data_IF_924061958764
#
_entry.id   IF_924061958764
#
_cell.length_a   1.000
_cell.length_b   1.000
_cell.length_c   1.000
_cell.angle_alpha   90.00
_cell.angle_beta   90.00
_cell.angle_gamma   90.00
#
_symmetry.space_group_name_H-M   'P 1'
#
loop_
_entity.id
_entity.type
_entity.pdbx_description
1 polymer ?
#
# COMPACT_ATOMS: atom_id res chain seq x y z
N UNK A 1 -13.93 -10.53 -21.74
CA UNK A 1 -13.93 -10.96 -20.86
C UNK A 1 -15.30 -11.40 -20.30
N UNK A 2 -15.87 -12.06 -19.62
CA UNK A 2 -16.89 -12.58 -19.00
C UNK A 2 -17.28 -11.75 -17.92
N UNK A 3 -18.49 -11.64 -17.17
CA UNK A 3 -18.76 -11.30 -16.25
C UNK A 3 -18.21 -12.02 -15.10
N UNK A 4 -17.95 -13.36 -15.16
CA UNK A 4 -17.48 -14.17 -13.74
C UNK A 4 -15.92 -13.88 -13.76
N UNK A 5 -15.38 -13.72 -15.20
CA UNK A 5 -13.56 -13.35 -14.95
C UNK A 5 -13.47 -11.90 -14.46
N UNK A 6 -14.46 -10.82 -14.56
CA UNK A 6 -14.14 -9.78 -13.77
C UNK A 6 -14.56 -9.76 -12.19
N UNK A 7 -15.55 -10.71 -11.81
CA UNK A 7 -15.70 -10.60 -10.42
C UNK A 7 -14.87 -11.86 -9.51
N UNK A 8 -13.91 -12.51 -10.03
CA UNK A 8 -12.79 -13.13 -10.07
C UNK A 8 -11.79 -12.44 -9.80
N UNK A 9 -11.51 -11.79 -10.52
CA UNK A 9 -10.23 -10.69 -10.73
C UNK A 9 -10.14 -9.90 -9.44
N UNK A 10 -11.57 -9.04 -8.73
CA UNK A 10 -12.20 -8.24 -7.81
C UNK A 10 -12.03 -9.00 -6.71
N UNK A 11 -12.24 -10.11 -6.60
CA UNK A 11 -12.14 -11.01 -5.51
C UNK A 11 -10.63 -11.02 -5.06
N UNK A 12 -9.90 -11.66 -5.58
CA UNK A 12 -8.55 -11.88 -5.67
C UNK A 12 -7.69 -10.11 -5.64
N UNK A 13 -7.94 -9.13 -6.16
CA UNK A 13 -7.85 -8.28 -5.71
C UNK A 13 -7.80 -7.51 -4.35
N UNK A 14 -9.20 -7.68 -3.83
CA UNK A 14 -9.39 -7.42 -2.56
C UNK A 14 -8.55 -8.61 -1.73
N UNK A 15 -8.58 -9.53 -1.81
CA UNK A 15 -7.86 -10.66 -0.94
C UNK A 15 -6.36 -9.93 -0.97
N UNK A 16 -5.96 -9.77 -1.95
CA UNK A 16 -4.54 -9.24 -2.05
C UNK A 16 -4.13 -8.11 -1.38
N UNK A 17 -5.01 -6.82 -1.69
CA UNK A 17 -5.00 -5.97 -0.80
C UNK A 17 -5.14 -5.84 1.05
N UNK A 18 -6.29 -6.50 1.35
CA UNK A 18 -6.74 -6.76 2.63
C UNK A 18 -5.63 -7.88 3.52
N UNK A 19 -4.95 -8.95 2.75
CA UNK A 19 -4.29 -9.70 3.60
C UNK A 19 -2.97 -8.94 3.40
N UNK A 20 -2.39 -8.07 3.10
CA UNK A 20 -1.28 -7.78 2.81
C UNK A 20 -0.54 -6.75 4.06
N UNK A 21 0.32 -7.17 5.24
CA UNK A 21 0.71 -6.62 6.29
C UNK A 21 1.83 -5.46 5.82
N UNK A 22 2.30 -5.47 4.93
CA UNK A 22 3.52 -4.80 3.83
C UNK A 22 3.31 -4.13 2.59
N UNK A 23 3.74 -3.12 2.30
CA UNK A 23 4.30 -2.80 1.28
C UNK A 23 5.44 -2.69 1.04
N UNK A 24 6.04 -2.99 -0.70
CA UNK A 24 7.46 -2.27 -1.04
C UNK A 24 6.84 -0.57 -1.37
N UNK A 25 7.99 0.55 -1.02
CA UNK A 25 7.77 1.57 -0.93
C UNK A 25 8.80 2.05 -1.99
N UNK A 26 8.14 3.16 -2.99
CA UNK A 26 9.34 3.43 -3.82
C UNK A 26 8.60 5.26 -3.27
N UNK A 27 10.12 5.92 -3.14
CA UNK A 27 10.36 7.33 -2.57
C UNK A 27 11.05 7.84 -3.33
N UNK A 28 11.41 9.38 -3.34
CA UNK A 28 12.65 10.03 -3.64
C UNK A 28 13.10 10.83 -2.96
N UNK A 29 14.71 10.83 -3.03
CA UNK A 29 15.54 11.46 -1.87
C UNK A 29 15.52 12.84 -2.65
N UNK A 30 16.32 14.01 -2.05
CA UNK A 30 15.86 15.51 -2.03
C UNK A 30 16.92 15.48 -3.51
N UNK A 31 17.80 14.79 -4.25
CA UNK A 31 18.19 14.74 -4.90
C UNK A 31 17.79 14.00 -6.42
N UNK A 32 16.43 13.87 -6.21
CA UNK A 32 15.25 13.00 -7.08
C UNK A 32 15.99 11.70 -7.15
N UNK A 33 16.69 11.05 -6.54
CA UNK A 33 17.05 9.55 -6.91
C UNK A 33 16.03 8.96 -6.03
N UNK A 34 15.53 7.58 -6.71
CA UNK A 34 14.49 6.97 -6.29
C UNK A 34 15.23 5.71 -5.24
N UNK A 35 14.32 5.94 -4.20
CA UNK A 35 14.92 5.08 -3.01
C UNK A 35 13.68 3.54 -2.89
N UNK A 36 13.71 2.49 -2.99
CA UNK A 36 13.07 1.56 -2.48
C UNK A 36 13.06 1.27 -1.35
N UNK A 37 12.12 0.82 -0.25
CA UNK A 37 12.05 0.17 0.81
C UNK A 37 10.93 -0.07 1.34
N UNK A 38 10.68 -0.68 2.64
CA UNK A 38 9.90 -1.90 2.76
C UNK A 38 9.62 -0.86 4.47
N UNK A 39 7.73 -1.50 4.65
CA UNK A 39 7.09 -1.16 5.82
C UNK A 39 6.06 -1.96 6.12
N UNK A 40 5.61 -1.71 7.07
CA UNK A 40 4.58 -2.81 8.04
C UNK A 40 3.48 -1.58 7.70
N UNK A 41 2.05 -1.69 7.17
CA UNK A 41 0.79 -1.52 6.81
C UNK A 41 -0.72 -1.48 7.55
N UNK A 42 -1.09 -1.34 7.91
CA UNK A 42 -2.99 -1.80 8.23
C UNK A 42 -3.66 -0.27 7.35
N UNK A 43 -4.72 -0.95 6.95
CA UNK A 43 -5.73 -0.78 6.26
C UNK A 43 -6.97 -0.32 7.23
N UNK A 44 -7.64 1.04 7.25
CA UNK A 44 -8.75 1.31 8.33
C UNK A 44 -9.44 2.11 7.09
N UNK A 45 -10.88 1.62 7.10
CA UNK A 45 -12.19 2.62 6.49
C UNK A 45 -11.59 2.61 5.19
N UNK A 46 -11.29 1.69 4.82
CA UNK A 46 -10.34 1.94 2.88
C UNK A 46 -9.10 2.68 2.78
N UNK A 47 -8.59 3.42 3.67
CA UNK A 47 -7.28 4.19 3.84
C UNK A 47 -5.66 2.72 4.03
N UNK A 48 -5.15 3.33 3.54
CA UNK A 48 -3.60 2.41 3.83
C UNK A 48 -2.87 3.59 5.12
N UNK A 49 -2.42 2.71 6.08
CA UNK A 49 -1.43 3.52 6.76
C UNK A 49 0.22 2.92 7.08
N UNK A 50 0.76 4.00 7.62
CA UNK A 50 2.10 3.61 7.68
C UNK A 50 2.21 4.22 9.42
N UNK A 51 2.98 3.64 10.21
CA UNK A 51 3.61 4.14 11.05
C UNK A 51 5.62 4.10 11.22
N UNK A 52 6.02 5.19 11.13
CA UNK A 52 7.34 5.22 10.18
C UNK A 52 8.22 5.76 11.30
N UNK A 53 9.51 5.53 11.58
CA UNK A 53 10.43 6.01 12.05
C UNK A 53 11.15 7.39 11.37
N UNK A 54 11.39 8.07 12.28
CA UNK A 54 12.40 9.06 11.48
C UNK A 54 14.05 9.15 11.40
N UNK A 55 14.34 7.41 11.63
CA UNK A 55 15.65 7.13 11.40
C UNK A 55 15.73 6.47 10.22
N UNK A 56 14.51 5.96 9.22
CA UNK A 56 13.71 5.73 8.38
C UNK A 56 14.59 6.32 7.05
N UNK A 57 15.12 6.26 5.94
CA UNK A 57 15.55 7.14 4.94
C UNK A 57 14.03 7.65 3.88
N UNK A 58 12.86 6.63 4.14
CA UNK A 58 11.79 6.96 3.82
C UNK A 58 10.47 7.81 4.18
N UNK A 59 10.76 7.76 5.48
CA UNK A 59 10.44 9.10 6.55
C UNK A 59 10.67 10.20 6.35
N UNK A 60 12.12 10.39 6.00
CA UNK A 60 12.16 11.77 5.72
C UNK A 60 12.02 12.03 4.45
N UNK A 61 12.17 10.95 3.22
CA UNK A 61 11.62 11.63 2.04
C UNK A 61 10.51 11.97 1.98
N UNK A 62 9.37 11.31 2.61
CA UNK A 62 8.26 11.29 2.34
C UNK A 62 7.90 12.92 3.17
N UNK A 63 8.70 13.14 3.99
CA UNK A 63 8.23 14.53 4.74
C UNK A 63 8.43 15.36 3.77
N UNK A 64 9.38 15.40 2.93
CA UNK A 64 9.66 16.20 2.02
C UNK A 64 9.20 16.19 0.56
N UNK A 65 9.09 15.08 0.40
CA UNK A 65 8.35 14.78 -1.03
C UNK A 65 6.72 13.76 -0.65
N UNK A 66 6.06 14.50 -0.57
CA UNK A 66 4.77 13.75 0.13
C UNK A 66 4.19 12.48 -1.36
N UNK A 67 4.86 12.17 -2.25
CA UNK A 67 4.27 11.53 -3.31
C UNK A 67 5.18 9.99 -3.36
N UNK A 68 4.59 9.14 -3.21
CA UNK A 68 4.97 7.72 -3.13
C UNK A 68 4.43 6.58 -3.95
N UNK A 69 4.91 5.22 -4.59
CA UNK A 69 4.54 4.76 -5.31
C UNK A 69 4.79 3.30 -4.28
N UNK A 70 3.73 2.48 -4.14
CA UNK A 70 3.56 1.15 -3.35
C UNK A 70 3.31 -0.36 -4.00
N UNK A 71 3.80 -1.22 -3.82
CA UNK A 71 3.73 -2.31 -4.39
C UNK A 71 3.68 -3.41 -2.96
N UNK A 72 2.43 -3.92 -3.64
CA UNK A 72 2.03 -5.05 -2.91
C UNK A 72 2.00 -6.23 -3.62
N UNK A 73 2.58 -7.62 -2.98
CA UNK A 73 2.51 -8.77 -3.97
C UNK A 73 2.37 -10.17 -3.19
N UNK A 74 1.90 -11.33 -4.08
CA UNK A 74 1.72 -12.30 -3.36
C UNK A 74 3.21 -12.54 -3.04
N UNK A 75 3.04 -13.36 -1.88
CA UNK A 75 4.46 -14.35 -1.72
C UNK A 75 4.66 -15.19 -2.26
N UNK A 76 6.49 -14.94 -2.85
CA UNK A 76 6.76 -15.58 -3.84
C UNK A 76 6.76 -17.42 -3.30
N UNK A 77 6.62 -17.73 -2.49
CA UNK A 77 6.75 -19.58 -2.15
C UNK A 77 4.86 -19.51 -2.44
N UNK A 78 4.16 -18.62 -2.77
CA UNK A 78 2.80 -19.35 -3.24
C UNK A 78 2.64 -19.50 -4.57
N UNK A 79 3.70 -18.97 -5.11
CA UNK A 79 3.53 -18.54 -6.88
C UNK A 79 4.56 -20.04 -7.96
N UNK A 80 4.09 -20.46 -8.13
CA UNK A 80 4.67 -21.21 -9.44
C UNK A 80 5.45 -21.12 -10.30
N UNK A 81 5.06 -19.61 -10.61
CA UNK A 81 5.64 -18.56 -11.70
C UNK A 81 5.90 -17.30 -11.49
N UNK A 82 7.13 -16.63 -11.24
CA UNK A 82 7.37 -16.02 -11.39
C UNK A 82 7.01 -13.82 -12.16
N UNK A 83 6.97 -14.64 -13.05
CA UNK A 83 6.24 -13.69 -14.36
C UNK A 83 4.04 -13.82 -14.14
N UNK A 84 3.79 -14.50 -13.70
CA UNK A 84 2.71 -14.37 -13.06
C UNK A 84 1.92 -14.04 -11.71
N UNK A 85 3.10 -13.85 -10.82
CA UNK A 85 2.73 -13.41 -9.68
C UNK A 85 1.60 -11.99 -9.70
N UNK A 86 0.78 -12.25 -8.93
CA UNK A 86 -0.04 -11.14 -8.69
C UNK A 86 0.56 -10.22 -7.75
N UNK A 87 0.27 -8.70 -7.84
CA UNK A 87 0.79 -7.61 -7.75
C UNK A 87 0.02 -6.53 -7.67
N UNK A 88 -0.48 -5.50 -7.37
CA UNK A 88 -0.94 -4.34 -6.94
C UNK A 88 0.31 -3.38 -6.63
N UNK A 89 0.02 -2.18 -8.02
CA UNK A 89 0.96 -0.90 -7.72
C UNK A 89 -0.10 0.06 -7.75
N UNK A 90 -0.12 1.42 -6.53
CA UNK A 90 -0.40 2.47 -6.69
C UNK A 90 0.53 3.82 -6.11
N UNK A 91 -0.62 4.01 -7.06
CA UNK A 91 0.33 5.87 -7.12
C UNK A 91 -0.25 6.61 -5.88
N UNK A 92 0.14 7.43 -5.06
CA UNK A 92 -0.15 7.78 -4.14
C UNK A 92 0.63 9.14 -3.15
N UNK A 93 -0.21 9.54 -2.59
CA UNK A 93 0.40 10.98 -1.63
C UNK A 93 0.59 10.30 -0.29
N UNK A 94 1.16 10.86 0.85
CA UNK A 94 0.98 10.90 1.88
C UNK A 94 0.99 12.39 2.43
N UNK A 95 -0.09 11.59 3.99
CA UNK A 95 -0.66 13.08 4.80
C UNK A 95 -0.06 12.70 6.07
N UNK A 96 0.50 13.49 7.30
CA UNK A 96 0.72 13.07 8.10
C UNK A 96 -0.18 13.55 9.29
N UNK A 97 -0.81 12.44 10.45
CA UNK A 97 -1.98 12.62 10.83
C UNK A 97 -1.32 13.12 12.45
N UNK A 98 -1.82 13.62 13.15
CA UNK A 98 -1.03 14.44 14.26
C UNK A 98 -1.61 13.01 15.55
N UNK A 99 -0.62 13.49 16.35
CA UNK A 99 -0.85 12.44 17.59
C UNK A 99 -2.07 12.79 18.28
N UNK A 100 -2.66 13.89 18.37
CA UNK A 100 -3.67 14.44 19.02
C UNK A 100 -5.03 14.30 18.20
N UNK A 101 -5.23 13.73 16.93
CA UNK A 101 -6.27 13.82 16.31
C UNK A 101 -7.26 12.53 16.93
N UNK A 102 -8.27 11.86 16.99
CA UNK A 102 -8.91 10.92 17.17
C UNK A 102 -8.66 9.80 16.43
N UNK A 103 -8.01 10.12 14.87
CA UNK A 103 -7.92 9.04 13.96
C UNK A 103 -6.78 8.26 14.14
N UNK A 104 -5.87 9.10 15.20
CA UNK A 104 -4.37 8.43 15.20
C UNK A 104 -4.53 7.56 16.62
N UNK A 105 -5.35 7.46 17.36
CA UNK A 105 -5.34 6.24 18.44
C UNK A 105 -6.49 5.21 17.87
N UNK A 106 -7.12 5.84 16.54
CA UNK A 106 -7.95 4.83 15.89
C UNK A 106 -6.79 3.31 15.14
N UNK A 107 -6.20 4.08 14.40
CA UNK A 107 -5.35 3.45 13.61
C UNK A 107 -4.63 3.02 14.65
N UNK A 108 -3.93 3.58 15.80
CA UNK A 108 -2.78 2.72 16.24
C UNK A 108 -3.34 1.40 16.96
N UNK A 109 -5.07 1.13 16.90
CA UNK A 109 -5.37 0.24 17.31
C UNK A 109 -5.33 -0.63 16.79
N UNK A 110 -5.61 -0.63 15.24
CA UNK A 110 -5.16 -1.93 14.43
C UNK A 110 -3.82 -2.06 14.64
N UNK A 111 -3.28 -0.72 14.71
CA UNK A 111 -1.85 -1.68 14.39
C UNK A 111 -1.27 -2.76 15.42
N UNK A 112 -1.76 -2.54 16.91
CA UNK A 112 -1.79 -3.01 17.89
C UNK A 112 -2.19 -4.76 17.54
N UNK A 113 -3.49 -4.50 16.81
CA UNK A 113 -3.96 -5.80 16.16
C UNK A 113 -3.45 -6.72 15.93
N UNK A 114 -2.78 -6.42 14.48
CA UNK A 114 -1.99 -6.81 13.49
C UNK A 114 -0.65 -7.15 14.23
N UNK A 115 0.11 -6.38 14.66
CA UNK A 115 1.71 -6.37 15.08
C UNK A 115 2.17 -7.07 16.55
N UNK A 116 0.89 -6.65 17.71
CA UNK A 116 1.02 -7.06 18.88
C UNK A 116 1.94 -6.51 19.37
N UNK A 117 3.25 -6.61 20.46
CA UNK A 117 3.66 -6.54 21.79
C UNK A 117 4.76 -5.58 20.96
N UNK A 118 4.95 -5.83 19.72
CA UNK A 118 6.32 -4.53 18.89
C UNK A 118 5.80 -2.86 19.39
N UNK A 119 4.68 -3.04 19.01
CA UNK A 119 3.75 -1.28 19.11
C UNK A 119 3.56 -0.92 20.67
N UNK A 120 3.88 -1.60 21.70
CA UNK A 120 3.76 -1.27 23.05
C UNK A 120 5.38 -0.67 23.05
N UNK A 121 6.53 -0.77 22.25
CA UNK A 121 7.70 -0.44 22.41
C UNK A 121 7.76 0.88 21.41
N UNK A 122 7.34 0.71 20.41
CA UNK A 122 7.45 1.83 19.08
C UNK A 122 6.22 2.96 19.43
N UNK A 123 4.91 2.53 19.84
CA UNK A 123 4.32 3.67 19.85
C UNK A 123 4.71 4.89 20.60
N UNK A 124 4.62 4.56 22.05
CA UNK A 124 5.60 5.72 22.64
C UNK A 124 6.49 6.91 22.30
N UNK A 125 7.42 5.91 21.18
CA UNK A 125 8.43 6.53 20.36
C UNK A 125 8.40 8.04 20.19
N UNK A 126 8.94 9.01 20.18
CA UNK A 126 8.36 10.57 19.20
C UNK A 126 8.85 10.64 17.91
N UNK A 127 9.79 10.02 17.53
CA UNK A 127 10.53 9.42 16.10
C UNK A 127 9.46 9.40 15.30
N UNK A 128 8.30 8.36 15.88
CA UNK A 128 7.42 7.52 14.77
C UNK A 128 6.31 9.08 14.50
N UNK A 129 6.02 8.60 12.89
CA UNK A 129 4.72 9.40 12.89
C UNK A 129 4.19 8.04 11.78
N UNK A 130 2.50 8.87 12.41
CA UNK A 130 1.70 8.38 11.48
C UNK A 130 1.16 8.96 9.98
N UNK A 131 1.12 8.16 9.10
CA UNK A 131 0.95 8.51 7.45
C UNK A 131 -0.42 7.93 7.01
N UNK A 132 -0.89 9.06 6.16
CA UNK A 132 -2.23 8.00 5.65
C UNK A 132 -1.81 8.90 4.43
N UNK A 133 -2.10 7.32 3.48
CA UNK A 133 -2.00 7.45 2.19
C UNK A 133 -2.89 7.52 1.17
N UNK A 134 -3.79 8.39 0.43
CA UNK A 134 -3.91 8.70 -0.68
C UNK A 134 -3.87 8.84 -1.52
N UNK A 135 -4.87 7.39 -2.28
CA UNK A 135 -4.47 6.60 -3.03
C UNK A 135 -5.03 7.76 -4.10
N UNK A 136 -4.19 7.49 -5.44
CA UNK A 136 -4.64 8.46 -6.77
C UNK A 136 -5.05 7.49 -7.72
N UNK A 137 -3.51 7.10 -7.90
CA UNK A 137 -4.20 5.51 -9.25
C UNK A 137 -3.56 4.06 -8.71
N UNK A 138 -3.81 3.41 -9.59
CA UNK A 138 -3.49 1.42 -9.42
C UNK A 138 -4.06 1.21 -10.64
N UNK A 139 -3.14 -0.22 -10.11
CA UNK A 139 -2.58 -1.57 -10.93
C UNK A 139 -2.86 -2.44 -10.81
N UNK A 140 -3.27 -3.39 -10.85
CA UNK A 140 -3.42 -5.14 -10.00
C UNK A 140 -3.10 -5.66 -11.81
N UNK A 141 -2.02 -6.45 -11.21
CA UNK A 141 -1.72 -7.54 -12.62
C UNK A 141 -2.42 -9.07 -11.70
N UNK A 142 -3.08 -9.57 -12.17
CA UNK A 142 -3.31 -11.22 -11.69
C UNK A 142 -2.37 -12.42 -12.35
N UNK A 143 -2.08 -12.00 -13.44
CA UNK A 143 -1.22 -12.55 -14.07
C UNK A 143 -0.78 -12.75 -15.50
N UNK A 144 -0.36 -13.33 -16.23
CA UNK A 144 0.64 -13.16 -17.64
C UNK A 144 -0.67 -12.88 -18.37
N UNK A 145 -0.66 -11.66 -19.01
CA UNK A 145 -1.24 -10.91 -19.61
C UNK A 145 -2.63 -10.62 -18.84
N UNK A 146 -2.82 -10.35 -17.95
CA UNK A 146 -3.90 -10.03 -16.81
C UNK A 146 -3.66 -9.06 -16.34
N UNK A 147 -4.03 -7.42 -17.27
CA UNK A 147 -3.87 -6.33 -16.37
C UNK A 147 -5.31 -5.67 -16.37
N UNK A 148 -5.20 -4.68 -14.99
CA UNK A 148 -6.68 -3.78 -14.61
C UNK A 148 -5.56 -2.68 -14.12
N UNK A 149 -6.77 -1.58 -14.64
CA UNK A 149 -6.51 -0.07 -13.82
C UNK A 149 -7.31 -0.56 -13.13
N UNK A 150 -7.13 -0.21 -11.33
CA UNK A 150 -8.13 0.61 -10.44
C UNK A 150 -9.03 1.79 -10.77
N UNK A 151 -10.06 1.62 -10.35
CA UNK A 151 -11.10 2.68 -10.68
C UNK A 151 -12.24 2.66 -9.69
N UNK A 152 -12.91 3.93 -9.97
CA UNK A 152 -14.19 4.46 -8.79
C UNK A 152 -13.25 4.26 -7.24
N UNK A 153 -14.45 4.42 -6.24
CA UNK A 153 -13.91 5.36 -4.79
C UNK A 153 -12.82 4.08 -4.07
N UNK A 154 -12.08 5.00 -3.83
CA UNK A 154 -10.81 4.44 -2.89
C UNK A 154 -10.27 3.17 -3.87
N UNK A 155 -10.34 3.52 -5.09
CA UNK A 155 -9.80 2.50 -6.04
C UNK A 155 -10.76 1.03 -5.79
N UNK A 156 -11.40 0.93 -4.99
CA UNK A 156 -12.38 -0.07 -4.81
C UNK A 156 -12.79 -1.26 -6.70
N UNK A 157 -12.78 -0.61 -7.51
CA UNK A 157 -13.40 -1.05 -9.29
C UNK A 157 -12.56 -1.32 -9.86
N UNK A 158 -12.48 -2.54 -10.86
CA UNK A 158 -11.69 -2.80 -12.03
C UNK A 158 -11.91 -2.74 -13.26
N UNK A 159 -11.25 -2.31 -13.88
CA UNK A 159 -11.15 -1.69 -15.72
C UNK A 159 -9.90 -2.30 -16.01
N UNK A 160 -10.49 -3.60 -17.01
CA UNK A 160 -9.70 -4.35 -17.64
C UNK A 160 -8.90 -2.96 -18.86
N UNK A 161 -7.35 -3.67 -18.90
CA UNK A 161 -6.66 -3.13 -19.66
C UNK A 161 -6.72 -4.17 -20.39
N UNK A 162 -6.79 -3.72 -21.85
CA UNK A 162 -6.66 -4.43 -23.80
C UNK A 162 -5.61 -4.43 -23.80
N UNK A 163 -4.54 -5.19 -24.83
CA UNK A 163 -3.52 -5.02 -25.33
C UNK A 163 -3.87 -3.58 -26.73
N UNK A 164 -2.64 -2.60 -25.78
CA UNK A 164 -2.79 -1.92 -26.75
C UNK A 164 -3.24 -0.05 -26.11
N UNK A 165 -3.89 0.10 -24.99
CA UNK A 165 -4.10 0.60 -24.39
C UNK A 165 -3.21 1.43 -23.49
N UNK A 166 -2.21 2.42 -23.86
CA UNK A 166 -1.24 3.20 -22.82
C UNK A 166 -1.66 4.50 -22.53
#
# INVERSE_FOLDING_TARGET
>A
MTVNELDKARREYRALRNNSKAALLATVTQDQIPCASYAPLVWVDNFCYFYLSDLASHTRNLKRCPTISLLLMEDEDQVDNAFARRRITFEATVVIVEREESLFAQVLTEFHHCFGKVMDVIEPLPDFHLFRVELQAGRFVRGFGQAYELTGDHLNDLTHVGPGSR
#
